data_IF_885109342684
#
_entry.id   IF_885109342684
#
_cell.length_a   1.000
_cell.length_b   1.000
_cell.length_c   1.000
_cell.angle_alpha   90.00
_cell.angle_beta   90.00
_cell.angle_gamma   90.00
#
_symmetry.space_group_name_H-M   'P 1'
#
loop_
_entity.id
_entity.type
_entity.pdbx_description
1 polymer ?
#
# COMPACT_ATOMS: atom_id res chain seq x y z
N UNK A 1 11.18 -58.05 1.89
CA UNK A 1 10.52 -56.98 3.30
C UNK A 1 10.51 -55.92 2.37
N UNK A 2 8.94 -55.65 1.92
CA UNK A 2 9.17 -54.51 1.26
C UNK A 2 9.00 -53.19 2.49
N UNK A 3 9.73 -51.83 2.91
CA UNK A 3 9.32 -50.87 3.84
C UNK A 3 8.13 -50.34 3.56
N UNK A 4 6.82 -50.77 4.04
CA UNK A 4 5.69 -50.03 3.41
C UNK A 4 5.95 -48.53 4.61
N UNK A 5 6.48 -47.32 3.35
CA UNK A 5 6.95 -45.85 3.81
C UNK A 5 5.81 -45.47 4.27
N UNK A 6 5.45 -45.55 5.42
CA UNK A 6 4.64 -44.81 6.09
C UNK A 6 4.59 -43.65 5.74
N UNK A 7 3.78 -43.05 5.18
CA UNK A 7 3.38 -41.16 4.00
C UNK A 7 2.81 -41.15 5.20
N UNK A 8 4.17 -39.90 5.75
CA UNK A 8 3.27 -38.93 6.65
C UNK A 8 2.67 -37.69 5.70
N UNK A 9 1.24 -37.60 5.90
CA UNK A 9 0.26 -36.74 5.59
C UNK A 9 1.50 -35.44 5.34
N UNK A 10 1.85 -34.87 4.85
CA UNK A 10 2.07 -33.07 3.96
C UNK A 10 1.31 -32.35 5.02
N UNK A 11 2.07 -31.57 5.90
CA UNK A 11 1.32 -30.32 6.33
C UNK A 11 0.81 -29.68 5.57
N UNK A 12 -0.45 -29.01 5.55
CA UNK A 12 -0.92 -27.91 4.46
C UNK A 12 -1.21 -26.55 5.22
N UNK A 13 -0.45 -25.76 4.29
CA UNK A 13 -0.47 -24.52 4.94
C UNK A 13 -1.72 -23.90 3.74
N UNK A 14 -2.78 -23.29 4.31
CA UNK A 14 -3.45 -22.44 3.57
C UNK A 14 -3.32 -20.92 3.55
N UNK A 15 -3.46 -20.17 2.38
CA UNK A 15 -3.10 -18.62 2.66
C UNK A 15 -4.24 -17.74 2.28
N UNK A 16 -4.67 -16.94 2.85
CA UNK A 16 -6.12 -16.48 2.25
C UNK A 16 -6.05 -14.84 1.94
N UNK A 17 -6.05 -14.79 0.34
CA UNK A 17 -5.50 -13.52 0.26
C UNK A 17 -4.43 -13.86 -1.11
N UNK A 18 -4.25 -13.55 -2.47
CA UNK A 18 -3.16 -13.12 -3.22
C UNK A 18 -2.48 -12.39 -3.44
N UNK A 19 -2.27 -11.59 -2.43
CA UNK A 19 -1.59 -10.34 -2.99
C UNK A 19 -0.13 -10.21 -2.43
N UNK A 20 0.45 -9.08 -2.51
CA UNK A 20 1.58 -9.25 -2.57
C UNK A 20 2.39 -9.47 -1.06
N UNK A 21 2.01 -9.39 -0.10
CA UNK A 21 2.25 -10.43 1.26
C UNK A 21 2.21 -11.57 1.33
N UNK A 22 1.11 -12.00 0.25
CA UNK A 22 0.90 -13.88 0.27
C UNK A 22 1.56 -14.54 -0.39
N UNK A 23 2.33 -13.34 -1.54
CA UNK A 23 3.11 -13.68 -2.73
C UNK A 23 4.72 -13.85 -2.01
N UNK A 24 5.15 -12.86 -1.68
CA UNK A 24 6.48 -12.76 -0.90
C UNK A 24 6.46 -14.07 -0.11
N UNK A 25 5.32 -14.07 1.11
CA UNK A 25 5.59 -15.26 2.05
C UNK A 25 5.29 -16.76 1.18
N UNK A 26 4.57 -17.20 0.03
CA UNK A 26 4.61 -18.44 -0.32
C UNK A 26 6.26 -18.33 -1.34
N UNK A 27 6.69 -17.34 -2.04
CA UNK A 27 8.10 -17.43 -2.43
C UNK A 27 8.70 -17.64 -1.82
N UNK A 28 9.28 -17.19 -0.33
CA UNK A 28 10.30 -17.15 0.53
C UNK A 28 10.22 -18.59 1.88
N UNK A 29 9.01 -18.82 1.78
CA UNK A 29 8.52 -20.06 2.40
C UNK A 29 9.25 -21.43 1.78
N UNK A 30 8.70 -21.03 0.30
CA UNK A 30 9.78 -22.32 -0.76
C UNK A 30 11.52 -22.26 -1.22
N UNK A 31 11.79 -20.83 -1.08
CA UNK A 31 12.61 -20.46 -1.18
C UNK A 31 13.97 -21.31 -0.05
N UNK A 32 13.24 -21.19 1.30
CA UNK A 32 13.69 -21.14 2.65
C UNK A 32 13.54 -22.92 3.22
N UNK A 33 13.22 -23.68 1.83
CA UNK A 33 13.31 -25.27 2.39
C UNK A 33 12.04 -25.26 2.67
N UNK A 34 11.10 -25.22 2.48
CA UNK A 34 9.92 -25.06 3.45
C UNK A 34 9.04 -26.23 2.69
N UNK A 35 9.08 -27.45 3.58
CA UNK A 35 8.08 -28.36 3.06
C UNK A 35 6.72 -28.44 3.62
N UNK A 36 5.68 -27.98 2.84
CA UNK A 36 3.80 -28.34 3.00
C UNK A 36 3.35 -28.67 1.70
N UNK A 37 2.10 -28.93 1.61
CA UNK A 37 0.59 -28.58 0.70
C UNK A 37 0.71 -27.30 0.45
N UNK A 38 1.09 -26.03 0.08
CA UNK A 38 1.15 -24.53 0.14
C UNK A 38 -0.15 -24.37 -1.05
N UNK A 39 -1.20 -23.48 -0.43
CA UNK A 39 -2.53 -23.15 -0.91
C UNK A 39 -2.75 -21.90 -0.97
N UNK A 40 -2.89 -21.27 -1.80
CA UNK A 40 -3.50 -19.54 -1.84
C UNK A 40 -4.90 -19.06 -2.14
N UNK A 41 -5.99 -19.01 -2.00
CA UNK A 41 -7.03 -18.43 -2.18
C UNK A 41 -6.64 -17.15 -2.36
N UNK A 42 -7.47 -16.51 -3.71
CA UNK A 42 -7.43 -15.42 -4.16
C UNK A 42 -8.22 -15.27 -5.02
N UNK A 43 -9.28 -13.79 -4.29
CA UNK A 43 -10.73 -13.37 -4.45
C UNK A 43 -11.04 -13.25 -6.03
N UNK A 44 -9.47 -12.14 -6.04
CA UNK A 44 -9.42 -11.87 -7.83
C UNK A 44 -9.52 -12.95 -8.56
N UNK A 45 -9.96 -12.59 -10.16
CA UNK A 45 -9.59 -13.72 -11.09
C UNK A 45 -7.79 -13.40 -10.99
N UNK A 46 -6.98 -12.81 -10.68
CA UNK A 46 -5.26 -12.69 -11.32
C UNK A 46 -4.58 -13.11 -10.57
N UNK A 47 -3.70 -13.75 -10.90
CA UNK A 47 -2.66 -13.61 -10.01
C UNK A 47 -2.00 -12.34 -9.23
N UNK A 48 -1.22 -12.61 -7.73
CA UNK A 48 -0.93 -11.39 -7.18
C UNK A 48 -0.23 -10.62 -8.36
N UNK A 49 -0.17 -9.54 -7.96
CA UNK A 49 0.64 -7.88 -8.32
C UNK A 49 0.88 -6.82 -8.02
N UNK A 50 2.00 -6.11 -8.30
CA UNK A 50 2.62 -5.14 -7.53
C UNK A 50 1.60 -3.69 -7.42
N UNK A 51 0.30 -3.66 -6.81
CA UNK A 51 -0.39 -2.13 -6.82
C UNK A 51 0.00 -1.23 -6.47
N UNK A 52 1.42 -0.88 -5.98
CA UNK A 52 2.48 0.31 -6.50
C UNK A 52 2.10 0.60 -7.67
N UNK A 53 2.52 -0.14 -8.75
CA UNK A 53 2.60 0.25 -10.09
C UNK A 53 0.85 0.73 -11.02
N UNK A 54 -0.19 0.55 -10.40
CA UNK A 54 -1.37 0.82 -10.60
C UNK A 54 -1.62 2.52 -11.20
N UNK A 55 -1.09 3.17 -10.92
CA UNK A 55 -0.73 4.59 -11.97
C UNK A 55 -0.15 4.44 -13.37
N UNK A 56 0.53 4.02 -12.83
CA UNK A 56 1.69 3.54 -14.61
C UNK A 56 1.29 2.71 -15.39
N UNK A 57 0.45 1.34 -14.57
CA UNK A 57 -0.48 0.74 -15.86
C UNK A 57 -1.88 1.65 -15.83
N UNK A 58 -2.35 2.74 -15.69
CA UNK A 58 -3.71 3.43 -16.07
C UNK A 58 -2.49 4.68 -17.24
N UNK A 59 -1.61 4.67 -17.49
CA UNK A 59 -0.73 5.12 -17.79
C UNK A 59 -0.22 4.62 -19.54
N UNK A 60 -0.74 3.50 -19.13
CA UNK A 60 0.10 2.40 -20.38
C UNK A 60 1.36 2.23 -20.42
N UNK A 61 2.10 2.62 -19.17
CA UNK A 61 3.54 2.91 -18.96
C UNK A 61 4.02 0.92 -18.48
N UNK A 62 3.19 0.27 -18.38
CA UNK A 62 2.82 -0.77 -18.28
C UNK A 62 1.43 -1.97 -18.35
N UNK A 63 1.63 -2.99 -18.91
CA UNK A 63 1.29 -3.56 -19.25
C UNK A 63 0.32 -4.56 -18.13
N UNK A 64 -1.04 -4.59 -17.82
CA UNK A 64 -0.91 -5.13 -16.64
C UNK A 64 -0.23 -6.87 -16.08
N UNK A 65 0.30 -7.00 -16.78
CA UNK A 65 1.14 -8.72 -17.00
C UNK A 65 2.25 -8.52 -16.59
N UNK A 66 2.73 -7.16 -17.02
CA UNK A 66 4.53 -7.01 -16.81
C UNK A 66 4.42 -6.73 -14.76
N UNK A 67 3.52 -6.50 -14.11
CA UNK A 67 3.49 -6.24 -12.60
C UNK A 67 3.20 -7.32 -11.89
N UNK A 68 2.98 -8.80 -12.36
CA UNK A 68 2.88 -9.82 -11.98
C UNK A 68 3.83 -10.06 -11.25
N UNK A 69 3.45 -11.14 -9.63
CA UNK A 69 4.54 -11.48 -8.82
C UNK A 69 4.82 -12.64 -8.83
N UNK A 70 5.77 -13.20 -8.75
CA UNK A 70 6.07 -14.53 -8.37
C UNK A 70 5.27 -14.56 -6.59
N UNK A 71 4.92 -16.60 -7.15
CA UNK A 71 4.11 -17.16 -5.92
C UNK A 71 4.62 -18.53 -5.46
N UNK A 72 5.72 -18.67 -6.29
CA UNK A 72 6.65 -19.52 -5.88
C UNK A 72 6.04 -20.97 -6.77
N UNK A 73 5.81 -20.62 -7.96
CA UNK A 73 5.41 -21.81 -8.46
C UNK A 73 7.15 -22.59 -8.96
N UNK A 74 6.77 -24.18 -8.98
CA UNK A 74 5.60 -25.00 -8.96
C UNK A 74 5.17 -25.67 -7.47
N UNK A 75 6.22 -25.18 -6.34
CA UNK A 75 5.91 -25.55 -5.31
C UNK A 75 4.21 -25.11 -4.63
N UNK A 76 3.47 -24.34 -5.00
CA UNK A 76 2.99 -23.58 -4.77
C UNK A 76 1.55 -23.39 -5.21
N UNK A 77 0.45 -23.95 -4.94
CA UNK A 77 -0.80 -23.66 -5.27
C UNK A 77 -1.84 -22.53 -5.40
N UNK A 78 -2.01 -21.67 -6.85
CA UNK A 78 -2.69 -20.71 -6.57
C UNK A 78 -4.07 -21.06 -6.89
N UNK A 79 -5.04 -20.63 -6.44
CA UNK A 79 -6.39 -20.70 -6.56
C UNK A 79 -6.88 -19.07 -6.94
N UNK A 80 -7.05 -18.39 -8.17
CA UNK A 80 -7.59 -17.68 -8.41
C UNK A 80 -9.30 -17.25 -8.60
N UNK A 81 -9.59 -15.63 -8.79
CA UNK A 81 -10.98 -16.25 -8.42
C UNK A 81 -11.95 -16.92 -7.07
N UNK A 82 -11.17 -17.43 -6.15
CA UNK A 82 -11.80 -18.06 -4.88
C UNK A 82 -11.48 -17.45 -3.79
N UNK A 83 -13.02 -16.82 -3.40
CA UNK A 83 -13.08 -16.45 -2.38
C UNK A 83 -13.17 -17.12 -1.12
N UNK A 84 -12.64 -16.99 0.08
CA UNK A 84 -12.90 -17.37 1.07
C UNK A 84 -14.11 -16.78 2.29
N UNK A 85 -15.05 -17.27 2.42
CA UNK A 85 -16.13 -17.08 2.90
C UNK A 85 -16.40 -16.97 4.48
N UNK A 86 -15.68 -18.00 4.67
CA UNK A 86 -16.10 -18.33 6.49
C UNK A 86 -14.56 -18.96 6.49
N UNK A 87 -14.08 -18.93 8.10
CA UNK A 87 -13.22 -20.13 9.09
C UNK A 87 -13.85 -20.70 9.86
N UNK A 88 -13.89 -21.61 9.88
CA UNK A 88 -13.76 -22.62 11.22
C UNK A 88 -12.46 -22.83 11.81
N UNK A 89 -12.00 -22.32 12.82
CA UNK A 89 -10.85 -22.12 13.89
C UNK A 89 -10.64 -23.12 14.44
N UNK A 90 -11.67 -23.87 15.12
CA UNK A 90 -12.19 -25.47 15.79
C UNK A 90 -11.98 -26.34 14.88
N UNK A 91 -12.52 -26.63 13.69
CA UNK A 91 -12.33 -27.30 12.46
C UNK A 91 -11.24 -27.27 11.44
N UNK A 92 -10.23 -26.38 11.23
CA UNK A 92 -9.48 -26.33 10.92
C UNK A 92 -9.90 -26.14 9.42
N UNK A 93 -10.76 -25.90 9.12
CA UNK A 93 -11.63 -25.58 7.55
C UNK A 93 -11.77 -24.22 7.21
N UNK A 94 -11.56 -24.05 5.97
CA UNK A 94 -12.63 -22.72 5.26
C UNK A 94 -13.74 -23.42 4.13
N UNK A 95 -14.44 -22.49 4.33
CA UNK A 95 -15.56 -22.14 3.07
C UNK A 95 -15.07 -21.67 2.40
N UNK A 96 -15.48 -22.00 1.00
CA UNK A 96 -15.02 -20.65 -0.27
C UNK A 96 -16.90 -20.56 -0.66
N UNK A 97 -16.60 -19.56 -1.84
CA UNK A 97 -17.76 -18.94 -2.04
C UNK A 97 -18.23 -19.58 -2.90
N UNK A 98 -17.86 -20.92 -3.42
CA UNK A 98 -18.79 -21.73 -4.45
C UNK A 98 -18.93 -23.07 -3.73
N UNK A 99 -19.14 -22.96 -2.21
CA UNK A 99 -19.60 -23.88 -1.12
C UNK A 99 -18.63 -25.15 -1.39
N UNK A 100 -17.45 -25.32 -1.87
CA UNK A 100 -16.46 -25.87 -1.59
C UNK A 100 -15.78 -25.70 0.19
N UNK A 101 -14.90 -27.00 0.78
CA UNK A 101 -14.46 -26.92 1.57
C UNK A 101 -13.09 -27.22 1.42
N UNK A 102 -12.27 -26.48 1.82
CA UNK A 102 -10.91 -26.80 2.43
C UNK A 102 -10.37 -26.95 4.60
N UNK A 103 -9.30 -27.96 4.09
CA UNK A 103 -8.99 -28.11 5.95
C UNK A 103 -7.62 -28.02 5.35
N UNK A 104 -6.84 -27.19 6.56
CA UNK A 104 -5.49 -27.07 7.09
C UNK A 104 -5.12 -27.03 7.75
N UNK A 105 -4.07 -27.00 8.48
CA UNK A 105 -2.88 -27.39 9.46
C UNK A 105 -2.33 -25.64 10.10
N UNK A 106 -2.34 -25.18 9.25
CA UNK A 106 -1.76 -24.29 9.27
C UNK A 106 -2.49 -22.46 8.32
N UNK A 107 -2.82 -21.90 8.71
CA UNK A 107 -3.66 -20.52 7.82
C UNK A 107 -2.57 -19.32 8.38
N UNK A 108 -2.83 -18.87 7.15
CA UNK A 108 -2.19 -17.09 6.91
C UNK A 108 -3.36 -16.70 6.05
N UNK A 109 -3.66 -14.99 7.32
CA UNK A 109 -4.36 -14.29 6.98
C UNK A 109 -3.87 -13.09 6.35
N UNK A 110 -3.56 -12.87 4.59
CA UNK A 110 -3.01 -12.16 3.85
C UNK A 110 -4.31 -11.47 3.34
N UNK A 111 -5.59 -10.92 3.70
CA UNK A 111 -6.76 -10.34 2.97
C UNK A 111 -6.37 -8.79 2.58
N UNK A 112 -5.75 -8.39 3.09
CA UNK A 112 -5.30 -6.95 2.91
C UNK A 112 -6.00 -5.84 3.45
N UNK A 113 -6.63 -4.68 2.01
CA UNK A 113 -7.36 -3.91 2.97
C UNK A 113 -8.54 -2.95 2.19
N UNK A 114 -9.15 -2.46 2.08
CA UNK A 114 -10.35 -2.34 0.90
C UNK A 114 -10.01 -0.83 1.34
N UNK A 115 -10.61 0.25 -0.28
CA UNK A 115 -10.54 1.63 -0.16
C UNK A 115 -11.37 1.96 0.79
N UNK A 116 -11.33 3.25 1.50
CA UNK A 116 -12.43 4.04 2.40
C UNK A 116 -13.34 4.80 1.35
N UNK A 117 -14.40 4.56 0.97
CA UNK A 117 -15.34 5.06 0.68
C UNK A 117 -15.90 6.25 1.29
N UNK A 118 -16.05 7.07 1.45
CA UNK A 118 -16.47 8.45 2.86
C UNK A 118 -18.15 8.66 2.22
N UNK A 119 -18.38 9.06 3.40
CA UNK A 119 -19.93 8.79 3.27
C UNK A 119 -20.26 10.22 2.30
N UNK A 120 -20.22 10.29 1.09
CA UNK A 120 -20.86 11.17 0.20
C UNK A 120 -22.38 11.11 -0.21
N UNK A 121 -22.93 12.39 -0.44
CA UNK A 121 -24.27 11.98 -1.07
C UNK A 121 -24.05 12.13 -2.77
N UNK A 122 -24.66 11.10 -3.02
CA UNK A 122 -24.95 10.72 -4.64
C UNK A 122 -23.67 9.82 -4.89
N UNK A 123 -23.07 9.13 -3.88
CA UNK A 123 -21.71 8.27 -4.35
C UNK A 123 -22.27 7.01 -4.66
N UNK A 124 -23.76 6.16 -4.46
CA UNK A 124 -24.44 5.48 -4.89
C UNK A 124 -25.51 5.46 -5.28
N UNK A 125 -25.55 4.94 -6.90
CA UNK A 125 -27.04 4.79 -7.20
C UNK A 125 -27.41 3.10 -7.28
N UNK A 126 -28.88 3.01 -6.99
CA UNK A 126 -28.75 1.84 -6.89
C UNK A 126 -27.91 0.51 -6.54
N UNK A 127 -27.53 0.51 -5.33
CA UNK A 127 -26.92 0.08 -4.78
C UNK A 127 -24.89 -0.06 -5.06
N UNK A 128 -24.87 0.20 -6.07
CA UNK A 128 -22.96 0.17 -6.97
C UNK A 128 -22.95 1.85 -7.11
N UNK A 129 -21.84 2.18 -7.34
CA UNK A 129 -21.04 3.51 -7.02
C UNK A 129 -21.64 3.76 -8.40
N UNK A 130 -22.13 5.48 -8.41
CA UNK A 130 -22.51 6.21 -9.64
C UNK A 130 -21.43 6.31 -10.74
N UNK A 131 -22.49 6.12 -11.76
CA UNK A 131 -21.61 5.84 -12.84
C UNK A 131 -20.52 7.10 -12.91
N UNK A 132 -18.86 6.90 -13.08
CA UNK A 132 -17.78 8.08 -14.02
C UNK A 132 -17.42 8.04 -12.44
N UNK A 133 -17.90 7.40 -11.07
CA UNK A 133 -17.09 7.50 -10.04
C UNK A 133 -16.62 5.91 -9.40
N UNK A 134 -14.74 6.17 -9.15
CA UNK A 134 -14.28 4.73 -9.16
C UNK A 134 -13.32 5.09 -7.44
N UNK A 135 -13.19 3.91 -7.00
CA UNK A 135 -12.40 3.63 -5.99
C UNK A 135 -10.94 3.22 -7.14
N UNK A 136 -10.04 3.38 -6.68
CA UNK A 136 -8.15 3.10 -7.14
C UNK A 136 -7.74 2.23 -6.71
N UNK A 137 -7.84 0.75 -6.44
CA UNK A 137 -6.75 -0.27 -5.36
C UNK A 137 -6.64 -1.54 -6.38
N UNK A 138 -7.35 -1.75 -7.33
CA UNK A 138 -7.02 -3.06 -8.05
C UNK A 138 -7.00 -2.71 -9.63
N UNK A 139 -6.36 -3.97 -10.12
CA UNK A 139 -6.55 -3.65 -11.62
C UNK A 139 -7.67 -3.73 -12.16
N UNK A 140 -8.91 -3.96 -11.84
CA UNK A 140 -9.94 -4.35 -12.21
C UNK A 140 -10.49 -2.66 -11.57
N UNK A 141 -10.45 -2.09 -10.76
CA UNK A 141 -10.53 -0.32 -11.04
C UNK A 141 -9.72 0.36 -11.65
N UNK A 142 -8.40 0.03 -12.11
CA UNK A 142 -7.42 0.39 -12.71
C UNK A 142 -8.06 0.50 -14.40
N UNK A 143 -8.66 -0.59 -14.80
CA UNK A 143 -9.49 -0.83 -16.03
C UNK A 143 -10.69 -0.18 -16.21
N UNK A 144 -11.44 -0.12 -15.68
CA UNK A 144 -12.89 0.72 -15.43
C UNK A 144 -12.47 2.07 -15.79
N UNK A 145 -11.54 2.75 -14.74
CA UNK A 145 -10.97 3.85 -14.69
C UNK A 145 -10.31 4.51 -15.97
N UNK A 146 -9.70 3.05 -16.80
CA UNK A 146 -8.90 3.98 -18.09
C UNK A 146 -10.38 3.80 -19.06
N UNK A 147 -11.27 3.49 -19.06
CA UNK A 147 -12.40 3.20 -19.56
C UNK A 147 -13.03 4.72 -19.96
N UNK A 148 -13.18 4.82 -18.58
CA UNK A 148 -14.24 6.05 -18.40
C UNK A 148 -13.31 7.45 -18.71
N UNK A 149 -12.12 7.15 -18.73
CA UNK A 149 -11.19 8.16 -18.78
C UNK A 149 -11.15 8.82 -20.28
N UNK A 150 -10.91 8.06 -21.04
CA UNK A 150 -10.91 7.87 -22.41
C UNK A 150 -11.76 9.21 -22.99
N UNK A 151 -13.28 9.11 -22.42
CA UNK A 151 -14.17 9.68 -22.41
C UNK A 151 -14.54 10.81 -21.54
N UNK A 152 -13.69 11.37 -20.39
CA UNK A 152 -13.48 11.91 -19.55
C UNK A 152 -13.08 13.20 -20.30
N UNK A 153 -13.68 14.59 -19.76
CA UNK A 153 -13.10 16.09 -19.90
C UNK A 153 -12.49 16.60 -18.73
N UNK A 154 -13.25 16.39 -17.67
CA UNK A 154 -12.04 16.73 -15.69
C UNK A 154 -12.39 16.01 -15.35
N UNK A 155 -11.33 15.28 -14.18
CA UNK A 155 -11.68 14.26 -13.17
C UNK A 155 -11.39 15.24 -12.10
N UNK A 156 -11.91 14.72 -10.88
CA UNK A 156 -11.57 15.00 -9.88
C UNK A 156 -11.10 14.12 -8.93
N UNK A 157 -10.18 14.23 -7.91
CA UNK A 157 -9.66 13.34 -7.12
C UNK A 157 -9.84 13.45 -5.51
N UNK A 158 -10.38 12.82 -5.04
CA UNK A 158 -11.06 13.10 -3.24
C UNK A 158 -9.66 12.25 -2.56
N UNK A 159 -8.86 13.05 -1.86
CA UNK A 159 -8.19 12.67 -0.90
C UNK A 159 -6.63 12.52 -2.05
N UNK A 160 -5.58 13.19 -1.19
CA UNK A 160 -4.70 13.76 -1.37
C UNK A 160 -3.31 12.97 -1.02
N UNK A 161 -3.94 12.01 -0.31
CA UNK A 161 -2.22 10.66 0.40
C UNK A 161 -2.00 10.37 -1.23
N UNK A 162 -0.41 9.78 -1.13
CA UNK A 162 0.16 8.80 -1.89
C UNK A 162 -1.03 8.36 -3.17
N UNK A 163 -1.92 7.85 -3.04
CA UNK A 163 -2.62 6.98 -4.10
C UNK A 163 -3.37 7.91 -4.82
N UNK A 164 -3.61 9.35 -4.16
CA UNK A 164 -4.71 10.18 -4.85
C UNK A 164 -4.01 10.68 -5.98
N UNK A 165 -2.37 11.35 -4.94
CA UNK A 165 -1.45 11.80 -5.56
C UNK A 165 -1.08 11.25 -7.08
N UNK A 166 -0.52 9.72 -6.70
CA UNK A 166 -0.90 8.97 -8.09
C UNK A 166 -1.64 9.00 -9.20
N UNK A 167 -2.75 8.92 -8.47
CA UNK A 167 -3.78 8.64 -9.51
C UNK A 167 -4.07 10.30 -10.47
N UNK A 168 -4.26 11.13 -9.28
CA UNK A 168 -3.81 13.15 -10.44
C UNK A 168 -2.77 12.82 -11.66
N UNK A 169 -2.17 12.61 -11.38
CA UNK A 169 -0.92 12.62 -11.99
C UNK A 169 -1.03 11.88 -13.16
N UNK A 170 -1.51 10.35 -13.30
CA UNK A 170 -1.83 9.78 -14.03
C UNK A 170 -2.85 10.11 -14.83
N UNK A 171 -4.03 10.74 -14.67
CA UNK A 171 -4.98 11.18 -15.55
C UNK A 171 -5.12 12.42 -16.03
N UNK A 172 -3.55 12.95 -15.37
CA UNK A 172 -2.81 14.14 -16.12
C UNK A 172 -2.17 14.09 -17.26
N UNK A 173 -1.25 12.95 -17.13
CA UNK A 173 -0.71 12.61 -18.33
C UNK A 173 -1.46 11.96 -19.12
N UNK A 174 -2.30 11.66 -19.11
CA UNK A 174 -3.54 11.28 -20.01
C UNK A 174 -4.39 12.37 -20.86
N UNK A 175 -3.84 13.83 -20.39
CA UNK A 175 -4.32 14.76 -21.29
C UNK A 175 -5.38 15.45 -20.68
N UNK A 176 -6.30 14.82 -19.24
CA UNK A 176 -7.14 15.27 -18.14
C UNK A 176 -6.88 16.44 -17.67
N UNK A 177 -7.44 17.76 -17.66
CA UNK A 177 -7.57 18.53 -16.62
C UNK A 177 -7.83 18.22 -15.34
N UNK A 178 -7.12 18.19 -13.89
CA UNK A 178 -7.81 16.94 -12.51
C UNK A 178 -7.10 17.87 -11.66
N UNK A 179 -8.33 18.21 -10.65
CA UNK A 179 -8.48 18.86 -9.06
C UNK A 179 -8.19 17.78 -8.01
N UNK A 180 -7.64 18.03 -7.37
CA UNK A 180 -7.36 17.41 -5.68
C UNK A 180 -8.16 17.74 -5.01
N UNK A 181 -9.14 17.39 -4.37
CA UNK A 181 -9.89 17.37 -3.25
C UNK A 181 -9.28 16.99 -1.89
N UNK A 182 -8.50 17.73 -0.92
CA UNK A 182 -7.94 17.37 0.16
C UNK A 182 -8.41 17.69 1.78
N UNK A 183 -8.48 16.89 2.83
CA UNK A 183 -9.26 17.99 3.44
C UNK A 183 -7.86 18.31 4.84
N UNK A 184 -6.95 17.68 4.72
CA UNK A 184 -5.73 18.27 5.42
C UNK A 184 -5.25 19.36 4.61
N UNK A 185 -3.97 20.14 5.67
CA UNK A 185 -3.68 21.39 5.01
C UNK A 185 -2.85 21.27 3.93
N UNK A 186 -2.07 20.42 3.70
CA UNK A 186 -0.99 19.82 2.47
C UNK A 186 -1.30 18.19 2.15
N UNK A 187 -0.58 18.23 0.67
CA UNK A 187 -0.94 16.77 0.29
C UNK A 187 -0.03 15.77 1.22
N UNK A 188 -0.28 14.58 1.30
CA UNK A 188 0.61 13.50 1.98
C UNK A 188 1.41 14.03 2.95
N UNK A 189 0.12 14.26 3.91
CA UNK A 189 0.53 15.14 5.26
C UNK A 189 1.00 13.79 6.50
N UNK A 190 0.85 12.30 5.78
CA UNK A 190 1.72 11.52 7.22
C UNK A 190 3.15 11.47 6.80
N UNK A 191 3.12 11.92 5.58
CA UNK A 191 4.96 11.63 5.64
C UNK A 191 5.78 12.56 4.71
N UNK A 192 5.01 14.04 4.49
CA UNK A 192 5.80 15.16 4.14
C UNK A 192 5.44 16.04 5.08
N UNK A 193 6.41 17.22 5.45
CA UNK A 193 5.96 18.54 6.30
C UNK A 193 4.98 19.26 5.43
N UNK A 194 4.75 20.53 5.86
CA UNK A 194 4.26 21.90 5.02
C UNK A 194 4.95 22.26 4.01
N UNK A 195 5.71 22.16 4.16
CA UNK A 195 7.25 22.81 2.93
C UNK A 195 7.07 21.96 1.52
N UNK A 196 7.31 20.61 1.97
CA UNK A 196 7.38 19.37 1.61
C UNK A 196 5.97 19.46 0.61
N UNK A 197 5.19 19.04 1.52
CA UNK A 197 3.20 19.59 0.62
C UNK A 197 3.02 20.77 -0.13
N UNK A 198 3.57 22.33 0.05
CA UNK A 198 3.91 22.61 -0.82
C UNK A 198 4.47 23.03 -1.99
N UNK A 199 5.99 22.39 -2.07
CA UNK A 199 6.52 21.79 -3.55
C UNK A 199 5.87 20.82 -4.19
N UNK A 200 5.29 19.58 -3.52
CA UNK A 200 4.41 18.86 -3.97
C UNK A 200 3.71 19.37 -4.92
N UNK A 201 2.81 20.50 -4.50
CA UNK A 201 1.68 20.98 -4.64
C UNK A 201 2.03 22.45 -6.16
N UNK A 202 3.22 22.50 -5.95
CA UNK A 202 3.67 23.29 -7.00
C UNK A 202 4.20 22.22 -8.21
N UNK A 203 4.70 21.46 -7.79
CA UNK A 203 5.02 20.62 -8.94
C UNK A 203 3.96 19.37 -9.64
N UNK A 204 2.94 19.98 -9.04
CA UNK A 204 1.38 19.27 -10.09
C UNK A 204 0.80 20.09 -10.37
N UNK A 205 0.66 21.38 -9.83
CA UNK A 205 0.33 22.23 -10.86
C UNK A 205 0.88 22.23 -11.94
N UNK A 206 2.28 22.58 -12.41
CA UNK A 206 3.27 21.97 -13.16
C UNK A 206 2.71 21.16 -14.47
N UNK A 207 2.03 19.87 -13.77
CA UNK A 207 1.81 19.46 -14.30
C UNK A 207 0.01 19.75 -14.82
N UNK A 208 -0.25 20.31 -14.51
CA UNK A 208 -2.28 21.08 -14.66
C UNK A 208 -2.77 19.89 -13.93
N UNK A 209 -2.51 20.01 -12.80
CA UNK A 209 -2.99 19.22 -11.62
C UNK A 209 -3.47 20.59 -10.70
N UNK A 210 -4.52 21.09 -10.40
CA UNK A 210 -4.81 22.25 -9.45
C UNK A 210 -5.32 21.12 -7.92
N UNK A 211 -5.01 21.79 -6.73
CA UNK A 211 -5.13 21.23 -5.50
C UNK A 211 -5.89 22.12 -4.22
N UNK A 212 -6.89 21.18 -3.77
CA UNK A 212 -7.66 22.35 -3.07
C UNK A 212 -7.66 21.65 -1.71
N UNK A 213 -6.09 21.93 -0.81
CA UNK A 213 -6.19 21.61 0.11
C UNK A 213 -6.66 22.00 1.56
N UNK A 214 -7.09 21.61 2.82
CA UNK A 214 -8.17 22.10 3.72
C UNK A 214 -9.48 21.94 3.36
N UNK A 215 -9.86 21.24 2.21
CA UNK A 215 -11.53 21.22 1.84
C UNK A 215 -11.83 19.46 1.80
N UNK A 216 -13.01 19.52 1.95
CA UNK A 216 -13.76 18.31 1.74
C UNK A 216 -14.46 17.88 0.42
N UNK A 217 -14.77 17.23 0.44
CA UNK A 217 -16.10 16.43 -0.75
C UNK A 217 -17.13 16.50 0.16
N UNK A 218 -18.55 16.83 -0.32
CA UNK A 218 -19.47 16.64 0.42
C UNK A 218 -20.65 15.58 -0.09
N UNK A 219 -20.47 16.01 -1.39
CA UNK A 219 -21.79 15.51 -2.35
C UNK A 219 -20.90 14.91 -4.11
N UNK A 220 -21.74 13.82 -4.31
CA UNK A 220 -21.27 13.85 -6.18
C UNK A 220 -22.77 14.46 -6.75
N UNK A 221 -22.69 14.95 -7.66
CA UNK A 221 -24.07 15.88 -8.20
C UNK A 221 -24.20 14.98 -9.91
N UNK A 222 -25.30 14.77 -9.85
CA UNK A 222 -25.36 14.07 -11.48
C UNK A 222 -26.74 13.41 -11.35
N UNK A 223 -27.59 12.94 -12.50
CA UNK A 223 -28.43 11.84 -12.08
C UNK A 223 -28.15 10.48 -13.07
N UNK A 224 -28.04 9.62 -13.07
CA UNK A 224 -27.21 8.63 -12.76
C UNK A 224 -25.77 8.44 -13.40
N UNK A 225 -24.76 9.61 -13.52
CA UNK A 225 -23.93 10.06 -13.77
C UNK A 225 -22.94 11.36 -13.34
N UNK A 226 -21.82 11.04 -12.66
CA UNK A 226 -21.21 12.26 -12.17
C UNK A 226 -21.29 13.02 -13.02
N UNK A 227 -21.46 14.37 -12.69
CA UNK A 227 -21.26 15.85 -13.16
C UNK A 227 -20.70 16.63 -12.54
N UNK A 228 -20.60 16.75 -11.32
CA UNK A 228 -19.90 17.45 -10.39
C UNK A 228 -19.54 17.28 -8.85
N UNK A 229 -18.61 17.81 -8.31
CA UNK A 229 -18.36 17.50 -7.09
C UNK A 229 -18.81 18.82 -5.77
N UNK A 230 -19.44 18.32 -4.86
CA UNK A 230 -19.81 19.71 -4.09
C UNK A 230 -18.60 19.46 -3.04
N UNK A 231 -18.27 20.55 -2.65
CA UNK A 231 -17.10 20.63 -1.22
C UNK A 231 -18.09 21.05 -0.23
N UNK A 232 -17.31 20.94 0.91
CA UNK A 232 -18.26 21.37 2.40
C UNK A 232 -18.04 23.12 2.57
N UNK A 233 -17.86 24.03 1.60
CA UNK A 233 -18.02 25.39 1.62
C UNK A 233 -19.17 26.29 0.45
N UNK A 234 -19.15 24.64 -0.18
CA UNK A 234 -20.86 24.46 -1.31
C UNK A 234 -20.45 25.16 -2.24
N UNK A 235 -19.08 25.09 -2.87
CA UNK A 235 -18.46 25.28 -4.22
C UNK A 235 -18.29 23.93 -4.75
N UNK A 236 -18.78 23.81 -6.08
CA UNK A 236 -19.38 22.80 -7.25
C UNK A 236 -18.09 22.78 -7.95
N UNK A 237 -17.05 21.74 -8.02
CA UNK A 237 -16.11 21.11 -8.78
C UNK A 237 -17.25 20.47 -10.37
N UNK A 238 -16.91 20.75 -11.63
CA UNK A 238 -17.39 20.37 -12.60
C UNK A 238 -16.54 19.09 -12.64
N UNK A 239 -17.12 17.74 -12.63
CA UNK A 239 -16.59 16.37 -12.86
C UNK A 239 -17.52 15.85 -13.70
N UNK A 240 -17.19 14.96 -14.75
CA UNK A 240 -17.54 13.60 -15.28
C UNK A 240 -16.06 12.04 -14.90
N UNK A 241 -15.72 12.75 -14.08
CA UNK A 241 -14.63 11.23 -13.71
C UNK A 241 -14.12 11.93 -12.15
N UNK A 242 -14.11 10.69 -11.32
CA UNK A 242 -14.14 11.04 -9.72
C UNK A 242 -13.43 9.69 -9.01
N UNK A 243 -12.04 9.82 -8.74
CA UNK A 243 -11.38 9.34 -8.08
C UNK A 243 -11.53 9.20 -6.61
N UNK A 244 -11.72 7.94 -5.91
CA UNK A 244 -12.09 8.00 -4.46
C UNK A 244 -10.59 7.40 -4.11
N UNK A 245 -9.66 8.47 -3.21
CA UNK A 245 -8.27 7.85 -2.71
C UNK A 245 -8.25 8.26 -0.96
N UNK A 246 -9.37 8.15 -0.32
CA UNK A 246 -9.26 8.46 0.86
C UNK A 246 -8.37 7.47 2.20
N UNK A 247 -8.38 6.73 1.95
CA UNK A 247 -7.13 5.93 2.25
C UNK A 247 -8.21 4.60 2.28
N UNK A 248 -7.40 3.65 2.74
CA UNK A 248 -8.01 2.18 2.81
C UNK A 248 -8.11 1.44 4.58
N UNK A 249 -8.40 0.75 4.68
CA UNK A 249 -9.14 0.03 5.90
C UNK A 249 -8.88 -1.20 5.66
N UNK A 250 -8.40 -2.14 7.10
CA UNK A 250 -7.96 -3.44 6.87
C UNK A 250 -9.35 -4.62 6.63
N UNK A 251 -8.88 -5.44 5.68
CA UNK A 251 -9.96 -6.28 5.86
C UNK A 251 -9.69 -7.21 6.79
N UNK A 252 -11.06 -6.95 8.03
CA UNK A 252 -11.15 -8.04 9.14
C UNK A 252 -12.00 -8.49 9.27
N UNK A 253 -13.03 -8.33 8.47
CA UNK A 253 -14.47 -9.02 8.49
C UNK A 253 -14.53 -10.57 8.70
N UNK A 254 -13.65 -11.56 7.99
CA UNK A 254 -13.67 -12.99 7.83
C UNK A 254 -12.69 -13.27 8.90
N UNK A 255 -11.43 -12.29 9.81
CA UNK A 255 -11.38 -12.66 11.25
C UNK A 255 -11.94 -12.35 11.90
N UNK A 256 -12.78 -11.50 11.93
CA UNK A 256 -13.80 -11.19 13.28
C UNK A 256 -14.96 -12.51 13.18
N UNK A 257 -15.20 -12.72 12.29
CA UNK A 257 -16.54 -13.53 12.61
C UNK A 257 -15.96 -14.98 12.65
N UNK A 258 -14.43 -15.49 12.63
CA UNK A 258 -14.01 -16.36 13.01
C UNK A 258 -13.59 -16.48 15.15
N UNK A 259 -14.11 -15.37 14.95
CA UNK A 259 -13.91 -15.31 16.79
C UNK A 259 -12.50 -14.55 17.01
N UNK A 260 -11.13 -14.45 15.90
CA UNK A 260 -10.38 -14.06 16.10
C UNK A 260 -10.08 -12.39 17.05
N UNK A 261 -8.95 -11.95 17.49
CA UNK A 261 -8.85 -10.30 18.27
C UNK A 261 -8.70 -9.39 16.78
N UNK A 262 -9.36 -8.45 17.04
CA UNK A 262 -9.51 -7.64 15.84
C UNK A 262 -9.68 -5.95 16.97
N UNK A 263 -9.16 -5.46 16.14
CA UNK A 263 -8.66 -3.85 16.27
C UNK A 263 -9.21 -3.20 15.26
N UNK A 264 -7.93 -2.41 15.16
CA UNK A 264 -7.58 -1.67 13.52
C UNK A 264 -7.47 -2.67 12.59
N UNK A 265 -6.93 -3.35 12.71
CA UNK A 265 -6.79 -4.93 12.09
C UNK A 265 -6.93 -5.77 12.95
N UNK A 266 -6.06 -6.88 12.51
CA UNK A 266 -6.12 -8.77 13.08
C UNK A 266 -4.84 -8.86 13.80
N UNK A 267 -5.13 -8.67 15.06
CA UNK A 267 -4.26 -8.43 16.29
C UNK A 267 -3.33 -9.48 16.08
N UNK A 268 -1.78 -9.48 16.11
CA UNK A 268 -0.66 -10.61 16.00
C UNK A 268 0.30 -9.90 16.95
N UNK A 269 0.68 -11.18 17.10
CA UNK A 269 1.87 -10.96 18.47
C UNK A 269 3.54 -10.98 17.48
N UNK A 270 4.60 -10.70 18.10
CA UNK A 270 6.38 -10.86 17.65
C UNK A 270 6.06 -11.98 16.42
N UNK A 271 5.57 -13.23 16.71
CA UNK A 271 5.61 -13.95 15.47
C UNK A 271 4.55 -14.26 15.11
N UNK A 272 3.85 -13.11 14.67
CA UNK A 272 2.48 -12.64 13.30
C UNK A 272 1.86 -13.93 13.68
N UNK A 273 1.23 -14.46 15.12
CA UNK A 273 0.35 -15.30 15.22
C UNK A 273 -0.73 -14.39 15.98
N UNK A 274 -2.16 -14.74 15.39
CA UNK A 274 -3.37 -14.19 15.94
C UNK A 274 -3.43 -15.09 17.59
N UNK A 275 -4.83 -14.40 17.67
CA UNK A 275 -5.40 -15.41 19.00
C UNK A 275 -6.13 -16.56 19.22
N UNK A 276 -5.33 -17.06 17.86
CA UNK A 276 -5.76 -18.79 17.80
C UNK A 276 -4.46 -19.23 17.08
N UNK A 277 -4.29 -20.48 17.77
CA UNK A 277 -3.15 -21.63 17.54
C UNK A 277 -3.39 -21.90 16.02
N UNK A 278 -2.03 -21.60 15.66
CA UNK A 278 -2.17 -21.97 14.03
C UNK A 278 -2.52 -20.97 12.64
N UNK A 279 -2.82 -19.83 13.46
CA UNK A 279 -3.11 -18.92 12.37
C UNK A 279 -2.55 -17.78 12.54
N UNK A 280 -2.22 -17.31 12.09
CA UNK A 280 -1.42 -16.02 11.40
C UNK A 280 -1.84 -14.60 10.50
N UNK A 281 -1.69 -13.44 10.56
CA UNK A 281 -1.98 -12.41 9.92
C UNK A 281 -0.89 -11.74 9.59
N UNK A 282 -0.58 -11.07 8.26
CA UNK A 282 0.77 -10.45 7.57
C UNK A 282 0.19 -9.64 6.17
N UNK A 283 0.85 -8.58 6.34
CA UNK A 283 0.23 -7.58 5.06
C UNK A 283 -1.08 -6.36 5.68
N UNK A 284 -1.50 -5.50 4.74
CA UNK A 284 -2.44 -4.58 5.33
C UNK A 284 -3.64 -5.01 6.46
N UNK A 285 -3.59 -5.93 6.15
CA UNK A 285 -4.94 -6.77 7.53
C UNK A 285 -4.27 -6.84 8.81
N UNK A 286 -3.29 -7.30 9.10
CA UNK A 286 -2.39 -7.11 10.21
C UNK A 286 -2.16 -5.92 11.33
N UNK A 287 -2.56 -6.46 12.86
CA UNK A 287 -2.18 -4.74 13.78
C UNK A 287 -0.80 -5.83 14.43
N UNK A 288 0.22 -5.26 14.14
CA UNK A 288 1.04 -5.73 15.10
C UNK A 288 1.22 -4.56 16.46
N UNK A 289 1.79 -4.47 17.34
CA UNK A 289 1.77 -3.71 18.35
C UNK A 289 1.18 -2.07 18.49
N UNK A 290 -0.19 -2.39 18.12
CA UNK A 290 -1.08 -0.80 17.81
C UNK A 290 -0.91 -0.37 16.19
N UNK A 291 -0.17 -0.79 15.59
CA UNK A 291 0.25 -0.27 14.42
C UNK A 291 -0.25 -1.44 13.12
N UNK A 292 -1.27 -0.67 12.41
CA UNK A 292 -1.19 -1.08 10.59
C UNK A 292 0.04 -0.30 9.68
N UNK A 293 0.31 -0.71 9.22
CA UNK A 293 1.41 -0.26 8.04
C UNK A 293 0.82 0.44 6.83
N UNK A 294 0.14 -0.09 6.21
CA UNK A 294 -0.22 -0.11 5.06
C UNK A 294 0.70 0.15 3.88
N UNK A 295 1.78 -0.64 4.01
CA UNK A 295 3.01 0.05 2.92
C UNK A 295 3.77 -1.47 2.54
N UNK A 296 4.17 -1.45 1.03
CA UNK A 296 5.02 -2.68 0.82
C UNK A 296 5.91 -3.83 1.51
N UNK A 297 6.92 -2.34 1.99
CA UNK A 297 8.11 -2.83 2.82
C UNK A 297 7.49 -3.76 3.73
N UNK A 298 7.33 -2.61 4.89
CA UNK A 298 6.76 -3.89 6.09
C UNK A 298 5.43 -5.21 5.99
N UNK A 299 4.87 -5.35 4.79
CA UNK A 299 3.76 -6.33 4.30
C UNK A 299 4.93 -7.63 3.79
N UNK A 300 6.20 -6.88 3.22
CA UNK A 300 7.51 -8.10 2.98
C UNK A 300 8.00 -8.56 3.97
N UNK A 301 8.33 -7.65 4.99
CA UNK A 301 9.58 -7.86 6.39
C UNK A 301 8.24 -9.02 7.08
N UNK A 302 7.41 -8.99 7.37
CA UNK A 302 6.10 -9.59 7.65
C UNK A 302 6.39 -11.10 7.32
N UNK A 303 6.16 -11.04 5.53
CA UNK A 303 6.20 -12.23 5.06
C UNK A 303 7.37 -12.88 5.27
N UNK A 304 8.52 -12.40 5.24
CA UNK A 304 9.76 -12.84 5.32
C UNK A 304 9.85 -13.30 6.54
N UNK A 305 9.79 -13.05 7.82
CA UNK A 305 9.80 -13.80 9.04
C UNK A 305 8.90 -14.93 9.51
N UNK A 306 7.58 -14.65 8.86
CA UNK A 306 6.72 -15.96 9.34
C UNK A 306 7.04 -16.81 8.15
N UNK A 307 7.88 -16.81 7.03
CA UNK A 307 8.02 -17.60 6.10
C UNK A 307 8.90 -18.21 6.96
N UNK A 308 10.53 -17.73 7.56
CA UNK A 308 11.09 -18.24 8.07
C UNK A 308 11.13 -19.13 9.08
N UNK A 309 10.05 -18.60 9.66
CA UNK A 309 9.56 -19.68 11.12
C UNK A 309 8.90 -20.83 10.55
N UNK A 310 7.52 -20.34 9.19
CA UNK A 310 7.08 -21.33 9.19
C UNK A 310 7.91 -22.56 8.47
N UNK A 311 8.97 -22.16 7.52
CA UNK A 311 9.91 -23.37 6.84
C UNK A 311 10.67 -23.91 8.16
N UNK A 312 10.83 -23.61 9.12
CA UNK A 312 11.95 -24.01 9.86
C UNK A 312 12.94 -23.79 9.86
N UNK A 313 13.21 -22.46 8.69
CA UNK A 313 14.64 -22.31 8.46
C UNK A 313 15.35 -21.45 9.98
N UNK A 314 14.09 -20.56 10.33
CA UNK A 314 14.45 -19.90 11.60
C UNK A 314 13.03 -20.03 12.62
N UNK A 315 13.21 -20.72 13.25
CA UNK A 315 12.05 -21.23 14.42
C UNK A 315 11.70 -19.93 15.34
N UNK A 316 12.95 -19.84 15.68
CA UNK A 316 12.97 -17.98 16.62
C UNK A 316 12.40 -16.30 15.77
N UNK A 317 12.64 -16.52 14.47
CA UNK A 317 12.80 -15.19 13.97
C UNK A 317 11.24 -14.22 14.47
N UNK A 318 11.51 -13.03 14.84
CA UNK A 318 10.53 -12.14 15.26
C UNK A 318 10.32 -10.88 14.30
N UNK A 319 9.29 -10.57 14.03
CA UNK A 319 8.75 -9.21 13.74
C UNK A 319 8.61 -8.59 14.82
N UNK A 320 10.07 -7.35 14.92
CA UNK A 320 9.98 -6.51 15.96
C UNK A 320 9.31 -5.01 15.99
N UNK A 321 8.70 -4.63 14.30
CA UNK A 321 8.10 -3.49 13.45
C UNK A 321 9.11 -3.59 12.31
N UNK A 322 8.21 -2.60 11.70
CA UNK A 322 9.37 -1.88 10.55
C UNK A 322 9.75 -0.81 11.20
N UNK A 323 10.73 -0.40 9.86
CA UNK A 323 10.74 1.29 9.86
C UNK A 323 10.11 1.89 8.54
N UNK A 324 9.46 2.29 8.19
CA UNK A 324 9.02 1.84 6.80
C UNK A 324 9.48 3.61 6.19
N UNK A 325 9.66 2.84 4.57
CA UNK A 325 9.97 3.78 3.94
C UNK A 325 8.48 4.34 3.30
N UNK A 326 8.05 5.29 3.08
CA UNK A 326 6.76 5.69 1.68
C UNK A 326 7.89 6.61 0.86
N UNK A 327 7.44 5.80 -0.34
CA UNK A 327 8.34 6.19 -1.74
C UNK A 327 7.28 6.19 -3.03
N UNK A 328 7.03 7.43 -3.84
CA UNK A 328 6.78 7.06 -4.80
C UNK A 328 7.50 7.54 -5.75
N UNK A 329 7.40 7.12 -7.00
CA UNK A 329 8.92 6.84 -7.74
C UNK A 329 7.58 6.84 -9.04
N UNK A 330 7.48 8.34 -9.22
CA UNK A 330 6.42 8.46 -10.58
C UNK A 330 6.62 9.87 -11.57
N UNK A 331 7.44 9.93 -12.55
CA UNK A 331 8.37 10.85 -13.09
C UNK A 331 8.94 12.09 -12.64
N UNK A 332 8.28 13.43 -12.44
CA UNK A 332 9.28 14.69 -12.22
C UNK A 332 8.56 15.00 -10.68
N UNK A 333 7.53 13.79 -10.28
CA UNK A 333 7.62 14.43 -8.61
C UNK A 333 7.42 13.15 -7.75
N UNK A 334 9.01 12.78 -8.33
CA UNK A 334 9.50 11.56 -6.89
C UNK A 334 9.55 11.70 -5.37
N UNK A 335 9.43 11.95 -4.34
CA UNK A 335 9.57 11.46 -3.59
C UNK A 335 10.14 10.60 -2.38
N UNK A 336 10.83 10.17 -1.49
CA UNK A 336 10.84 9.50 -0.29
C UNK A 336 11.10 9.86 1.01
N UNK A 337 10.00 9.52 2.34
CA UNK A 337 10.09 9.59 3.40
C UNK A 337 10.33 8.81 3.75
N UNK A 338 10.68 8.70 5.38
CA UNK A 338 11.07 7.89 6.27
C UNK A 338 11.39 8.45 7.37
N UNK A 339 11.00 7.80 8.91
CA UNK A 339 11.29 7.92 10.34
C UNK A 339 10.36 9.20 11.08
N UNK A 340 11.10 9.81 11.79
CA UNK A 340 10.00 10.93 12.02
C UNK A 340 10.55 12.07 11.55
N UNK A 341 9.41 12.84 11.14
CA UNK A 341 9.55 13.87 10.15
C UNK A 341 9.21 15.18 10.39
N UNK A 342 8.43 15.37 11.94
CA UNK A 342 8.17 16.29 12.87
C UNK A 342 8.65 17.41 13.11
N UNK A 343 8.90 18.76 12.88
CA UNK A 343 9.02 19.96 13.36
C UNK A 343 9.53 20.08 14.24
N UNK A 344 9.12 19.72 15.65
CA UNK A 344 9.81 19.62 17.19
C UNK A 344 9.67 18.97 17.87
N UNK A 345 10.68 18.18 17.36
CA UNK A 345 11.09 16.53 18.10
C UNK A 345 11.66 16.84 19.49
N UNK A 346 11.81 17.01 20.51
CA UNK A 346 12.74 17.13 21.09
C UNK A 346 13.83 16.55 21.42
N UNK A 347 15.01 17.30 21.23
CA UNK A 347 16.76 16.83 20.84
C UNK A 347 16.71 16.08 20.00
N UNK A 348 16.45 16.83 18.45
CA UNK A 348 16.63 16.59 17.38
C UNK A 348 17.54 17.80 16.95
N UNK A 349 17.90 17.56 15.83
CA UNK A 349 18.87 18.94 14.80
C UNK A 349 18.36 18.24 13.33
N UNK A 350 17.85 19.54 12.65
CA UNK A 350 16.95 19.27 11.59
C UNK A 350 18.26 20.08 10.22
N UNK A 351 18.58 19.01 9.21
CA UNK A 351 18.89 20.09 8.25
C UNK A 351 17.74 20.03 6.88
N UNK A 352 17.85 21.23 6.60
CA UNK A 352 17.03 21.59 5.28
C UNK A 352 17.75 21.91 4.15
N UNK A 353 17.42 21.33 2.67
CA UNK A 353 17.97 22.06 1.83
C UNK A 353 16.09 22.21 0.91
N UNK A 354 16.50 22.92 0.72
CA UNK A 354 15.07 23.87 -1.00
C UNK A 354 15.36 24.27 -1.84
N UNK A 355 15.19 24.03 -3.06
CA UNK A 355 15.36 24.73 -4.50
C UNK A 355 14.22 24.96 -5.15
N UNK A 356 13.67 25.89 -5.07
CA UNK A 356 12.68 26.32 -5.62
C UNK A 356 12.57 26.62 -7.20
N UNK A 357 13.60 26.40 -7.61
CA UNK A 357 13.65 26.24 -8.88
C UNK A 357 13.83 25.23 -9.60
N UNK A 358 13.97 24.18 -9.06
CA UNK A 358 14.38 22.49 -9.70
C UNK A 358 13.00 22.18 -8.79
N UNK A 359 12.23 22.22 -7.91
CA UNK A 359 10.96 22.14 -7.33
C UNK A 359 11.72 21.43 -6.46
N UNK A 360 12.57 21.05 -5.96
CA UNK A 360 13.35 20.01 -4.79
C UNK A 360 12.94 20.27 -3.26
N UNK A 361 13.07 19.43 -2.31
CA UNK A 361 12.98 19.85 -1.07
C UNK A 361 13.72 18.57 -0.11
N UNK A 362 14.77 18.66 0.47
CA UNK A 362 15.22 17.45 1.36
C UNK A 362 14.94 17.91 2.90
N UNK A 363 15.10 17.22 3.85
CA UNK A 363 14.83 17.44 5.05
C UNK A 363 15.57 16.52 5.46
N UNK A 364 16.45 16.27 6.69
CA UNK A 364 17.08 14.80 7.79
C UNK A 364 17.29 15.41 9.04
N UNK A 365 16.31 14.52 9.58
CA UNK A 365 16.08 14.64 11.54
C UNK A 365 17.17 13.77 11.71
N UNK A 366 18.01 14.52 12.65
CA UNK A 366 19.17 13.80 13.33
C UNK A 366 18.76 13.92 15.06
N UNK A 367 19.22 12.53 15.44
CA UNK A 367 19.44 12.69 16.80
C UNK A 367 21.38 12.66 17.55
N UNK A 368 21.84 13.54 17.37
CA UNK A 368 23.03 13.31 17.67
C UNK A 368 24.12 13.12 16.53
N UNK A 369 24.63 11.87 15.85
CA UNK A 369 25.08 11.35 14.93
C UNK A 369 24.02 10.43 14.02
N UNK A 370 23.13 10.43 14.97
CA UNK A 370 22.15 9.39 13.87
C UNK A 370 20.99 9.87 13.11
N UNK A 371 20.67 9.50 12.37
CA UNK A 371 19.62 9.40 11.55
C UNK A 371 17.71 9.15 11.79
N UNK A 372 17.26 9.72 12.19
CA UNK A 372 15.94 9.55 12.61
C UNK A 372 14.91 9.51 11.86
N UNK A 373 14.77 10.49 11.03
CA UNK A 373 13.76 10.77 9.76
C UNK A 373 14.58 11.48 8.67
N UNK A 374 13.61 11.36 7.33
CA UNK A 374 13.70 12.38 6.30
C UNK A 374 13.13 12.50 5.64
N UNK A 375 12.99 13.19 4.27
CA UNK A 375 12.07 14.01 3.28
C UNK A 375 13.23 14.14 2.11
N UNK A 376 12.97 13.66 1.16
CA UNK A 376 13.52 13.84 -0.14
C UNK A 376 12.52 14.13 -1.29
N UNK A 377 12.20 15.23 -1.75
CA UNK A 377 11.19 15.65 -3.13
C UNK A 377 11.89 15.86 -3.82
N UNK A 378 11.75 15.85 -5.57
CA UNK A 378 12.38 16.28 -6.54
C UNK A 378 13.56 15.60 -7.15
N UNK A 379 14.77 15.32 -5.60
CA UNK A 379 16.04 14.70 -6.08
C UNK A 379 16.35 13.62 -4.85
N UNK A 380 15.95 12.05 -5.69
CA UNK A 380 16.25 11.28 -4.66
C UNK A 380 17.60 10.33 -4.71
N UNK A 381 18.28 10.93 -5.25
CA UNK A 381 19.73 10.65 -5.62
C UNK A 381 20.87 10.13 -4.57
N UNK A 382 20.36 10.63 -3.40
CA UNK A 382 21.15 9.96 -1.93
C UNK A 382 19.83 9.70 -1.24
N UNK A 383 19.04 8.66 -1.84
CA UNK A 383 17.99 8.32 -0.58
C UNK A 383 18.21 6.58 -0.44
N UNK A 384 19.07 6.52 -1.52
CA UNK A 384 19.52 4.85 -1.24
C UNK A 384 20.75 4.84 0.04
N UNK A 385 21.52 5.75 0.03
CA UNK A 385 22.63 5.96 1.28
C UNK A 385 21.67 6.54 2.41
N UNK A 386 21.04 7.16 2.69
CA UNK A 386 20.29 7.45 3.86
C UNK A 386 18.91 6.76 4.10
N UNK A 387 18.15 6.12 3.35
CA UNK A 387 17.90 4.61 3.98
C UNK A 387 18.38 3.55 4.63
N UNK A 388 19.85 3.27 3.87
CA UNK A 388 20.78 2.04 4.68
C UNK A 388 20.89 2.57 5.90
N UNK A 389 21.54 3.76 5.94
CA UNK A 389 21.70 4.16 7.26
C UNK A 389 20.96 4.34 8.54
N UNK A 390 19.48 4.85 7.94
CA UNK A 390 18.45 4.86 8.76
C UNK A 390 18.31 3.68 9.32
N UNK A 391 18.19 2.72 8.22
CA UNK A 391 17.78 1.06 8.65
C UNK A 391 18.35 0.31 9.77
N UNK A 392 20.03 0.90 9.05
CA UNK A 392 21.15 0.10 9.83
C UNK A 392 21.00 0.68 11.76
N UNK A 393 20.17 1.68 11.55
CA UNK A 393 21.43 2.70 12.19
C UNK A 393 22.12 3.46 12.93
N UNK A 394 23.24 3.35 11.50
CA UNK A 394 24.65 3.57 11.23
C UNK A 394 24.72 5.00 11.80
N UNK A 395 26.07 5.27 12.62
CA UNK A 395 26.21 6.89 12.61
C UNK A 395 26.55 7.41 11.46
N UNK A 396 26.05 8.81 11.41
CA UNK A 396 26.24 9.79 10.08
C UNK A 396 27.82 10.60 10.31
N UNK A 397 28.53 10.88 9.36
CA UNK A 397 29.61 11.84 8.76
C UNK A 397 29.41 12.79 9.61
N UNK A 398 30.80 13.09 10.26
CA UNK A 398 30.75 14.67 11.22
C UNK A 398 30.17 16.05 10.43
N UNK A 399 30.37 15.93 9.05
CA UNK A 399 29.84 16.74 8.34
C UNK A 399 28.52 16.10 7.72
N UNK A 400 27.25 16.07 8.10
CA UNK A 400 25.91 15.04 7.41
C UNK A 400 25.50 16.13 5.87
N UNK A 401 25.84 17.97 6.02
CA UNK A 401 25.00 18.00 4.87
C UNK A 401 25.99 18.07 3.32
N UNK A 402 26.83 17.02 3.72
CA UNK A 402 27.06 16.77 1.70
C UNK A 402 25.56 15.35 1.49
N UNK A 403 25.38 14.89 2.43
CA UNK A 403 24.30 13.87 2.52
C UNK A 403 23.17 14.50 1.48
N UNK A 404 23.14 15.43 1.93
CA UNK A 404 21.85 16.58 1.10
C UNK A 404 22.01 16.91 -0.55
N UNK A 405 23.06 16.96 -0.76
CA UNK A 405 23.79 17.48 -2.11
C UNK A 405 24.03 16.19 -2.27
N UNK A 406 23.40 16.09 -3.66
CA UNK A 406 23.85 15.24 -5.09
C UNK A 406 25.24 15.73 -5.59
N UNK A 407 25.95 14.92 -5.51
CA UNK A 407 27.01 15.19 -6.64
C UNK A 407 26.88 15.35 -8.25
N UNK A 408 26.36 16.12 -8.77
CA UNK A 408 26.55 16.17 -10.03
C UNK A 408 27.71 16.54 -10.55
N UNK A 409 27.72 15.44 -11.63
CA UNK A 409 28.82 15.48 -12.01
C UNK A 409 29.19 16.61 -12.38
N UNK A 410 30.10 17.09 -12.03
CA UNK A 410 31.10 18.37 -12.09
C UNK A 410 31.78 18.06 -14.42
N UNK A 411 30.68 18.04 -14.96
CA UNK A 411 31.12 18.97 -16.27
C UNK A 411 30.86 20.09 -16.99
N UNK A 412 32.04 20.63 -16.49
CA UNK A 412 32.44 21.91 -17.19
C UNK A 412 33.22 21.54 -18.18
#
# INVERSE_FOLDING_TARGET
>A
MSAVSNGARRRRIAVVGAGLAAARFAQQFLESGGEAELTLYGAEARPAYNRVLLADVLTGRYDPEAITLPYGEPGARLRTGTEVVAIDVRGRTLRLANGESAAYDELVLATGANPVLPPLRGLYADGELTAGAHSFRTLADCARLAEDAVRARRAVVIGGGVLGVSAARALAALGLPVEIVHQAPHLIERHLDEQAGQALRRGLLALGVDVYPGNRARALHGDGRVTGVELANGYVLAADLVVIACGARPRTGLAHSAGLAVRRGVVVDDCLATSAPGVYAIGDCAEHRGTVHGLAGPAWEQADVLAARLSGADPAARYTGSRPLARLTAGPLEYAAFGEVGEDLPGTDVLRLADATRGSYKKLVLRGDRLVGGILLGDLGTVGALTRAYERDDPLPADPLHLLITQGAAQW
#
